data_IF_557455825842
#
_entry.id   IF_557455825842
#
_cell.length_a   1.000
_cell.length_b   1.000
_cell.length_c   1.000
_cell.angle_alpha   90.00
_cell.angle_beta   90.00
_cell.angle_gamma   90.00
#
_symmetry.space_group_name_H-M   'P 1'
#
loop_
_entity.id
_entity.type
_entity.pdbx_description
1 polymer ?
#
# COMPACT_ATOMS: atom_id res chain seq x y z
N UNK A 1 -6.10 -3.57 2.37
CA UNK A 1 -4.98 -3.08 3.36
C UNK A 1 -5.21 -3.34 4.45
N UNK A 2 -5.32 -4.24 5.45
CA UNK A 2 -5.37 -4.11 6.79
C UNK A 2 -4.65 -4.11 8.08
N UNK A 3 -5.41 -3.70 9.30
CA UNK A 3 -4.53 -3.19 10.61
C UNK A 3 -3.71 -4.53 10.75
N UNK A 4 -3.07 -4.36 11.80
CA UNK A 4 -2.27 -5.29 12.04
C UNK A 4 -2.95 -6.17 13.25
N UNK A 5 -2.85 -7.27 14.07
CA UNK A 5 -3.81 -8.36 14.78
C UNK A 5 -5.26 -7.94 13.94
N UNK A 6 -5.92 -7.44 13.01
CA UNK A 6 -7.16 -7.04 12.73
C UNK A 6 -8.00 -6.14 13.79
N UNK A 7 -7.94 -5.44 14.75
CA UNK A 7 -8.13 -4.54 15.29
C UNK A 7 -8.60 -3.95 14.61
N UNK A 8 -10.05 -3.72 14.92
CA UNK A 8 -11.07 -2.40 14.44
C UNK A 8 -11.00 -0.87 15.07
N UNK A 9 -9.76 -0.39 14.75
CA UNK A 9 -9.54 0.63 14.85
C UNK A 9 -10.29 2.17 13.88
N UNK A 10 -11.14 1.52 12.69
CA UNK A 10 -11.90 2.44 12.04
C UNK A 10 -13.21 3.15 12.31
N UNK A 11 -13.84 1.88 13.43
CA UNK A 11 -14.84 2.44 14.03
C UNK A 11 -14.75 3.96 14.51
N UNK A 12 -13.53 4.08 15.49
CA UNK A 12 -13.63 5.50 15.73
C UNK A 12 -13.28 6.79 14.69
N UNK A 13 -14.43 7.44 14.69
CA UNK A 13 -14.23 8.66 13.73
C UNK A 13 -13.02 8.98 13.26
N UNK A 14 -11.66 9.55 14.94
CA UNK A 14 -10.34 10.65 14.71
C UNK A 14 -9.63 9.11 13.51
N UNK A 15 -9.91 8.12 14.18
CA UNK A 15 -8.32 7.01 13.31
C UNK A 15 -8.91 7.10 11.66
N UNK A 16 -10.68 7.41 11.45
CA UNK A 16 -11.07 7.15 10.40
C UNK A 16 -10.85 8.69 9.49
N UNK A 17 -10.65 9.19 10.18
CA UNK A 17 -10.62 10.73 9.53
C UNK A 17 -9.17 10.84 9.46
N UNK A 18 -8.53 10.33 9.96
CA UNK A 18 -6.71 10.28 9.07
C UNK A 18 -6.83 9.48 8.31
N UNK A 19 -7.12 8.32 8.31
CA UNK A 19 -7.11 7.36 7.51
C UNK A 19 -7.89 7.69 5.97
N UNK A 20 -8.47 8.27 5.99
CA UNK A 20 -9.41 9.02 4.62
C UNK A 20 -8.31 10.21 4.36
N UNK A 21 -8.18 11.05 4.89
CA UNK A 21 -7.49 12.42 4.42
C UNK A 21 -6.49 11.78 3.89
N UNK A 22 -5.77 11.09 4.51
CA UNK A 22 -4.17 10.95 4.04
C UNK A 22 -4.18 10.10 2.40
N UNK A 23 -5.34 9.59 2.55
CA UNK A 23 -5.45 8.53 1.46
C UNK A 23 -6.15 9.19 0.24
N UNK A 24 -7.06 10.50 0.37
CA UNK A 24 -7.06 11.58 -0.27
C UNK A 24 -5.97 12.52 -1.18
N UNK A 25 -5.52 12.21 -0.21
CA UNK A 25 -4.19 13.67 -0.28
C UNK A 25 -3.29 12.18 -1.24
N UNK A 26 -3.33 10.77 -1.81
CA UNK A 26 -1.96 10.45 -2.12
C UNK A 26 -1.83 11.30 -3.50
N UNK A 27 -2.69 11.93 -4.71
CA UNK A 27 -2.67 12.33 -5.98
C UNK A 27 -1.81 13.75 -5.73
N UNK A 28 -2.06 14.46 -4.82
CA UNK A 28 -1.14 15.65 -4.11
C UNK A 28 0.20 15.43 -4.25
N UNK A 29 0.53 13.85 -3.21
CA UNK A 29 1.94 13.67 -3.39
C UNK A 29 2.47 12.72 -4.78
N UNK A 30 1.38 12.03 -5.77
CA UNK A 30 1.71 11.29 -6.37
C UNK A 30 0.75 11.97 -7.82
N UNK A 31 1.64 12.84 -8.49
CA UNK A 31 0.54 13.16 -9.40
C UNK A 31 0.38 12.57 -10.54
N UNK A 32 0.82 11.42 -10.85
CA UNK A 32 0.79 10.05 -11.75
C UNK A 32 -0.30 9.27 -11.14
N UNK A 33 -0.69 9.42 -10.01
CA UNK A 33 -1.81 8.37 -9.67
C UNK A 33 -3.49 9.38 -9.40
N UNK A 34 -4.47 8.96 -9.82
CA UNK A 34 -5.87 8.93 -9.46
C UNK A 34 -6.75 7.69 -8.74
N UNK A 35 -7.34 8.78 -7.83
CA UNK A 35 -8.26 7.75 -7.18
C UNK A 35 -9.52 7.18 -7.57
N UNK A 36 -9.75 5.59 -7.46
CA UNK A 36 -10.96 5.84 -7.52
C UNK A 36 -12.12 5.31 -6.74
N UNK A 37 -12.90 4.52 -6.20
CA UNK A 37 -13.78 4.01 -5.37
C UNK A 37 -13.16 3.79 -4.22
N UNK A 38 -13.57 3.78 -2.72
CA UNK A 38 -12.42 3.26 -1.83
C UNK A 38 -13.43 3.44 -0.64
N UNK A 39 -13.06 2.34 0.57
CA UNK A 39 -13.64 2.24 1.79
C UNK A 39 -13.04 2.35 2.73
N UNK A 40 -13.69 2.73 4.13
CA UNK A 40 -12.85 1.51 5.43
C UNK A 40 -13.84 1.03 6.26
N UNK A 41 -13.60 0.03 6.37
CA UNK A 41 -14.35 -1.51 6.99
C UNK A 41 -13.89 -1.87 7.98
N UNK A 42 -14.34 -1.41 9.52
CA UNK A 42 -13.59 -1.84 10.58
C UNK A 42 -12.20 -2.15 10.93
N UNK A 43 -11.32 -2.84 10.48
CA UNK A 43 -9.93 -3.15 10.49
C UNK A 43 -9.29 -3.07 9.13
N UNK A 44 -10.09 -3.23 7.92
CA UNK A 44 -9.36 -3.10 6.75
C UNK A 44 -9.98 -1.53 5.84
N UNK A 45 -8.93 -1.88 4.48
CA UNK A 45 -9.68 -0.58 3.63
C UNK A 45 -9.30 -1.66 2.57
N UNK A 46 -10.37 -1.14 1.71
CA UNK A 46 -10.43 -1.32 -0.02
C UNK A 46 -10.37 0.01 -0.80
N UNK A 47 -9.66 0.18 -2.11
CA UNK A 47 -9.62 0.62 -2.50
C UNK A 47 -8.88 1.04 -4.19
N UNK A 48 -9.48 1.51 -4.86
CA UNK A 48 -9.11 1.69 -6.59
C UNK A 48 -7.86 2.87 -6.52
N UNK A 49 -7.05 2.51 -7.31
CA UNK A 49 -5.34 3.54 -7.20
C UNK A 49 -5.13 2.82 -8.82
N UNK A 50 -5.28 4.27 -9.65
CA UNK A 50 -4.81 4.11 -11.22
C UNK A 50 -3.42 4.63 -11.22
N UNK A 51 -2.46 4.06 -11.95
CA UNK A 51 -1.22 4.95 -12.71
C UNK A 51 -1.25 5.26 -13.20
N UNK A 52 -1.16 6.15 -13.81
CA UNK A 52 -0.71 6.18 -15.00
C UNK A 52 0.41 6.68 -15.43
N UNK A 53 0.63 5.92 -16.45
CA UNK A 53 2.12 5.51 -17.41
C UNK A 53 2.41 6.75 -18.41
N UNK A 54 2.86 7.41 -18.26
CA UNK A 54 3.92 8.37 -19.60
C UNK A 54 4.14 7.59 -20.45
N UNK A 55 3.57 7.31 -21.80
CA UNK A 55 4.13 6.47 -22.92
C UNK A 55 5.87 6.62 -22.76
N UNK A 56 6.01 7.68 -23.22
CA UNK A 56 7.48 8.48 -23.07
C UNK A 56 8.22 8.15 -22.09
N UNK A 57 8.03 7.53 -21.04
CA UNK A 57 9.02 7.61 -19.80
C UNK A 57 9.22 6.41 -19.60
N UNK A 58 8.53 5.03 -19.91
CA UNK A 58 8.67 3.70 -20.91
C UNK A 58 9.92 3.58 -21.68
N UNK A 59 9.95 4.14 -22.37
CA UNK A 59 10.94 4.37 -23.16
C UNK A 59 13.04 4.73 -22.88
N UNK A 60 12.45 5.76 -22.08
CA UNK A 60 13.86 6.35 -21.30
C UNK A 60 14.42 5.08 -20.04
N UNK A 61 13.22 4.95 -19.19
CA UNK A 61 13.82 3.95 -18.49
C UNK A 61 13.73 2.53 -19.19
N UNK A 62 13.86 2.04 -20.32
CA UNK A 62 14.45 1.41 -21.08
C UNK A 62 16.01 1.17 -21.48
N UNK A 63 16.22 2.45 -21.84
CA UNK A 63 17.51 2.59 -21.85
C UNK A 63 18.72 3.30 -21.47
N UNK A 64 18.50 3.75 -20.03
CA UNK A 64 19.04 3.26 -18.56
C UNK A 64 19.14 2.57 -17.95
N UNK A 65 18.15 1.39 -18.10
CA UNK A 65 18.22 0.05 -17.57
C UNK A 65 19.34 -0.91 -18.50
N UNK A 66 19.47 -0.37 -19.95
CA UNK A 66 20.76 -0.93 -20.88
C UNK A 66 22.29 -0.29 -20.76
N UNK A 67 21.67 0.85 -19.99
CA UNK A 67 23.09 2.03 -19.86
C UNK A 67 24.18 1.95 -18.37
N UNK A 68 23.07 0.72 -17.71
CA UNK A 68 24.01 0.70 -16.44
C UNK A 68 24.99 0.04 -16.38
N UNK A 69 25.86 -1.00 -17.24
CA UNK A 69 26.81 -1.55 -17.48
C UNK A 69 28.20 -0.72 -18.24
N UNK A 70 27.77 0.25 -18.84
CA UNK A 70 28.69 1.27 -19.63
C UNK A 70 28.92 2.39 -18.83
N UNK A 71 30.26 2.12 -17.94
CA UNK A 71 31.24 3.45 -17.69
C UNK A 71 31.01 4.84 -17.78
N UNK A 72 30.29 5.14 -16.67
CA UNK A 72 29.85 6.48 -15.98
C UNK A 72 31.09 7.14 -15.70
N UNK A 73 32.43 7.36 -16.65
CA UNK A 73 33.56 8.55 -16.05
C UNK A 73 33.17 9.70 -16.30
N UNK A 74 33.26 10.33 -14.55
CA UNK A 74 33.10 11.64 -14.68
C UNK A 74 34.50 11.93 -13.89
N UNK A 75 35.21 12.96 -15.17
CA UNK A 75 35.79 14.12 -14.76
C UNK A 75 36.88 13.60 -13.54
N UNK A 76 38.32 13.54 -13.43
CA UNK A 76 39.76 14.07 -12.78
C UNK A 76 39.51 15.54 -12.59
N UNK A 77 39.09 16.14 -11.20
CA UNK A 77 39.99 17.29 -10.85
C UNK A 77 41.16 16.95 -9.59
N UNK A 78 42.45 16.90 -9.38
CA UNK A 78 42.94 16.30 -8.41
C UNK A 78 42.99 17.61 -7.25
N UNK A 79 43.14 16.97 -6.13
CA UNK A 79 44.12 17.24 -4.99
C UNK A 79 44.11 16.28 -4.13
N UNK A 80 45.48 15.66 -3.44
CA UNK A 80 45.38 14.70 -2.42
C UNK A 80 44.64 14.90 -1.13
N UNK A 81 44.43 13.59 -0.34
CA UNK A 81 45.50 13.28 0.85
C UNK A 81 44.62 11.82 1.02
N UNK A 82 45.84 10.50 1.51
CA UNK A 82 45.99 9.33 1.69
C UNK A 82 44.90 9.41 3.24
N UNK A 83 43.97 8.16 3.30
CA UNK A 83 44.00 7.43 4.67
C UNK A 83 43.54 6.04 4.18
N UNK A 84 44.40 4.91 4.29
CA UNK A 84 43.82 3.89 4.58
C UNK A 84 43.01 3.51 5.71
N UNK A 85 41.74 3.40 5.05
CA UNK A 85 40.59 2.37 5.78
C UNK A 85 40.31 1.16 5.27
N UNK A 86 39.71 0.03 5.64
CA UNK A 86 39.67 -1.77 5.00
C UNK A 86 38.28 -1.44 3.93
N UNK A 87 38.16 -1.73 3.35
CA UNK A 87 36.63 -1.64 2.52
C UNK A 87 34.92 -1.65 3.10
N UNK A 88 35.19 -1.31 3.73
CA UNK A 88 32.87 -1.47 4.36
C UNK A 88 32.58 -1.90 2.62
N UNK A 89 32.12 -3.19 3.18
CA UNK A 89 30.89 -3.80 1.91
C UNK A 89 29.82 -2.91 1.85
N UNK A 90 29.48 -2.63 0.53
CA UNK A 90 28.52 -2.03 0.70
C UNK A 90 27.48 -3.27 0.77
N UNK A 91 26.59 -2.60 2.02
CA UNK A 91 25.74 -2.81 2.37
C UNK A 91 24.53 -2.47 1.56
N UNK A 92 23.92 -3.21 0.42
CA UNK A 92 23.06 -3.31 -0.56
C UNK A 92 21.78 -3.50 0.84
N UNK A 93 20.94 -1.74 1.30
CA UNK A 93 20.04 -1.37 1.78
C UNK A 93 19.09 -2.88 1.29
N UNK A 94 18.62 -3.70 1.70
CA UNK A 94 17.51 -4.12 1.30
C UNK A 94 16.41 -3.31 1.36
N UNK A 95 15.48 -3.43 0.31
CA UNK A 95 14.34 -3.09 0.34
C UNK A 95 14.34 -2.16 -0.07
N UNK A 96 14.58 -1.17 -1.35
CA UNK A 96 14.14 0.00 -2.01
C UNK A 96 13.06 -0.44 -2.98
N UNK A 97 11.86 -0.01 -2.67
CA UNK A 97 10.85 -0.45 -3.59
C UNK A 97 10.95 1.20 -5.01
N UNK A 98 10.73 0.38 -6.14
CA UNK A 98 10.77 1.21 -7.40
C UNK A 98 10.29 2.62 -7.16
N UNK A 99 10.36 3.72 -7.19
CA UNK A 99 10.03 5.35 -7.26
C UNK A 99 8.78 5.47 -8.01
N UNK A 100 7.56 5.35 -7.83
CA UNK A 100 6.35 5.69 -8.22
C UNK A 100 5.41 4.26 -8.40
N UNK A 101 5.98 2.96 -7.94
CA UNK A 101 5.45 1.84 -7.92
C UNK A 101 4.16 1.74 -6.11
N UNK A 102 3.37 0.87 -6.59
CA UNK A 102 2.62 0.98 -5.77
C UNK A 102 2.79 0.33 -4.50
N UNK A 103 3.86 0.10 -4.36
CA UNK A 103 4.31 -0.57 -3.27
C UNK A 103 4.93 0.94 -2.19
N UNK A 104 5.47 1.81 -2.94
CA UNK A 104 6.10 2.96 -2.41
C UNK A 104 5.07 3.88 -1.94
N UNK A 105 4.18 4.34 -2.92
CA UNK A 105 2.91 4.75 -2.80
C UNK A 105 2.29 4.54 -1.32
N UNK A 106 1.93 3.42 -1.37
CA UNK A 106 1.24 2.32 -0.17
C UNK A 106 1.96 2.24 1.33
N UNK A 107 3.87 2.71 0.77
CA UNK A 107 4.68 2.68 2.14
C UNK A 107 4.12 4.05 2.47
N UNK A 108 4.15 5.22 1.82
CA UNK A 108 4.21 6.21 2.25
C UNK A 108 3.05 6.50 3.01
N UNK A 109 1.70 6.38 2.38
CA UNK A 109 0.49 6.23 3.17
C UNK A 109 0.54 5.49 4.24
N UNK A 110 0.72 4.21 4.77
CA UNK A 110 0.46 3.50 5.89
C UNK A 110 1.94 4.05 6.92
N UNK A 111 2.95 4.69 6.34
CA UNK A 111 3.63 5.71 7.41
C UNK A 111 3.38 6.66 8.12
N UNK A 112 2.98 7.66 7.40
CA UNK A 112 1.87 8.81 7.32
C UNK A 112 0.67 8.48 8.41
N UNK A 113 0.11 7.36 7.88
CA UNK A 113 -1.38 7.45 8.47
C UNK A 113 -1.09 7.00 10.17
N UNK A 114 0.02 5.91 10.20
CA UNK A 114 0.18 5.49 11.30
C UNK A 114 0.65 5.95 12.34
N UNK A 115 2.22 7.35 11.99
CA UNK A 115 2.41 8.58 12.65
C UNK A 115 1.33 9.06 13.35
N UNK A 116 0.14 9.63 11.94
CA UNK A 116 -1.06 10.59 12.94
C UNK A 116 -1.74 9.54 14.06
N UNK A 117 -2.23 8.51 13.28
CA UNK A 117 -3.38 7.89 14.56
C UNK A 117 -2.68 7.78 16.00
N UNK A 118 -1.43 7.42 15.86
CA UNK A 118 -0.66 7.25 17.18
C UNK A 118 0.03 8.43 17.68
N UNK A 119 -0.58 9.40 16.86
CA UNK A 119 -0.63 10.37 17.92
C UNK A 119 -1.12 10.82 19.17
N UNK A 120 -2.58 10.62 18.96
CA UNK A 120 -3.07 10.10 19.94
C UNK A 120 -2.88 8.67 21.20
N UNK A 121 -2.39 8.89 22.44
CA UNK A 121 -2.24 7.79 23.23
C UNK A 121 -3.22 6.95 23.33
N UNK A 122 -4.36 7.34 23.04
CA UNK A 122 -5.97 6.16 22.75
C UNK A 122 -5.14 4.95 21.72
N UNK A 123 -4.34 5.57 20.84
CA UNK A 123 -4.33 4.49 18.96
C UNK A 123 -2.54 4.40 19.07
N UNK A 124 -1.79 4.25 20.05
CA UNK A 124 -0.66 4.09 20.27
C UNK A 124 -0.04 2.55 19.90
N UNK A 125 -0.18 1.93 19.74
CA UNK A 125 -0.70 0.66 19.15
C UNK A 125 -0.68 0.26 17.84
N UNK A 126 -1.85 1.07 17.25
CA UNK A 126 -2.01 1.17 15.86
C UNK A 126 -0.89 0.81 14.61
N UNK A 127 -1.38 -0.28 14.07
CA UNK A 127 -0.44 -0.65 12.97
C UNK A 127 -1.10 -1.50 11.70
N UNK A 128 -0.61 -0.77 10.35
CA UNK A 128 -0.45 -1.78 9.26
C UNK A 128 -0.14 -3.28 9.18
N UNK A 129 -1.08 -4.08 8.66
CA UNK A 129 -0.08 -5.16 8.38
C UNK A 129 1.01 -4.75 7.45
N UNK A 130 1.71 -5.83 7.16
CA UNK A 130 3.25 -5.65 5.97
C UNK A 130 2.79 -5.52 4.99
N UNK A 131 2.10 -6.68 4.68
CA UNK A 131 1.40 -7.39 3.22
C UNK A 131 -0.12 -6.43 2.91
N UNK A 132 -0.09 -6.58 1.40
CA UNK A 132 -1.31 -5.95 1.09
C UNK A 132 -1.74 -6.87 0.40
N UNK A 133 -2.98 -6.83 -0.15
CA UNK A 133 -3.86 -7.75 -1.52
C UNK A 133 -3.71 -6.49 -2.40
N UNK A 134 -3.50 -7.17 -3.73
CA UNK A 134 -3.62 -5.98 -4.95
C UNK A 134 -4.08 -6.70 -6.04
N UNK A 135 -4.75 -6.07 -6.79
CA UNK A 135 -5.10 -7.03 -8.03
C UNK A 135 -5.41 -5.47 -9.17
N UNK A 136 -4.94 -6.35 -10.51
CA UNK A 136 -4.83 -5.75 -11.68
C UNK A 136 -6.13 -5.39 -12.74
N UNK A 137 -6.78 -4.87 -12.26
CA UNK A 137 -8.20 -4.33 -13.02
C UNK A 137 -7.80 -4.12 -14.67
N UNK A 138 -8.57 -5.01 -15.51
CA UNK A 138 -7.93 -5.00 -16.82
C UNK A 138 -8.97 -4.14 -17.93
N UNK A 139 -10.07 -3.83 -17.54
CA UNK A 139 -10.61 -3.71 -18.46
C UNK A 139 -12.19 -2.78 -17.31
N UNK A 140 -12.81 -2.01 -18.32
CA UNK A 140 -14.22 -1.42 -17.67
C UNK A 140 -15.08 -1.66 -17.08
N UNK A 141 -14.92 -3.12 -17.71
CA UNK A 141 -16.54 -4.32 -16.82
C UNK A 141 -16.26 -4.68 -15.32
N UNK A 142 -14.87 -4.85 -15.47
CA UNK A 142 -14.33 -5.50 -14.35
C UNK A 142 -14.39 -4.00 -13.63
N UNK A 143 -13.71 -3.12 -13.58
CA UNK A 143 -13.34 -1.68 -12.79
C UNK A 143 -14.98 -1.59 -12.13
N UNK A 144 -16.24 -1.52 -13.36
CA UNK A 144 -17.50 -1.18 -12.56
C UNK A 144 -18.06 -2.10 -11.41
N UNK A 145 -17.39 -3.57 -11.61
CA UNK A 145 -17.83 -4.40 -10.90
C UNK A 145 -17.50 -4.15 -9.52
N UNK A 146 -15.99 -4.07 -9.50
CA UNK A 146 -15.26 -3.57 -8.23
C UNK A 146 -15.09 -2.61 -7.44
N UNK A 147 -15.97 -1.00 -8.22
CA UNK A 147 -16.59 -0.46 -7.95
C UNK A 147 -17.35 -0.14 -6.83
N UNK A 148 -18.53 -1.08 -7.58
CA UNK A 148 -19.82 -1.39 -7.08
C UNK A 148 -19.35 -2.28 -5.75
N UNK A 149 -18.98 -3.05 -6.34
CA UNK A 149 -18.29 -3.92 -4.85
C UNK A 149 -18.48 -2.98 -3.65
N UNK A 150 -17.17 -2.15 -3.96
CA UNK A 150 -16.64 -1.26 -2.44
C UNK A 150 -17.71 -0.41 -2.16
N UNK A 151 -18.47 -0.02 -3.01
CA UNK A 151 -19.65 1.11 -2.83
C UNK A 151 -21.01 0.31 -2.38
N UNK A 152 -21.18 -0.69 -2.30
CA UNK A 152 -22.20 -1.77 -1.89
C UNK A 152 -22.17 -1.90 -0.06
N UNK A 153 -20.62 -2.58 0.07
CA UNK A 153 -20.21 -3.14 0.87
C UNK A 153 -20.81 -2.63 2.45
N UNK A 154 -20.64 -1.61 2.22
CA UNK A 154 -21.46 -0.28 3.42
C UNK A 154 -22.18 -0.70 3.76
N UNK A 155 -23.17 -1.93 3.02
CA UNK A 155 -24.57 -2.38 3.82
C UNK A 155 -25.03 -3.76 3.71
N UNK A 156 -23.51 -4.77 3.91
CA UNK A 156 -23.27 -5.96 4.01
C UNK A 156 -22.89 -6.57 4.77
N UNK A 157 -21.54 -5.83 5.25
CA UNK A 157 -20.67 -6.11 6.38
C UNK A 157 -21.47 -6.60 7.98
N UNK A 158 -22.38 -5.99 8.32
CA UNK A 158 -23.24 -6.40 9.17
C UNK A 158 -24.16 -7.45 9.09
N UNK A 159 -24.28 -7.90 8.31
CA UNK A 159 -25.03 -9.71 7.95
C UNK A 159 -23.87 -10.49 7.78
N UNK A 160 -22.43 -10.45 7.43
CA UNK A 160 -21.35 -11.25 6.68
C UNK A 160 -21.10 -12.90 7.75
N UNK A 161 -21.53 -13.54 7.51
CA UNK A 161 -21.19 -15.23 8.37
C UNK A 161 -19.79 -15.27 8.70
N UNK A 162 -18.74 -14.43 8.40
CA UNK A 162 -17.57 -14.40 8.51
C UNK A 162 -16.85 -13.34 9.51
N UNK A 163 -18.28 -12.27 9.98
CA UNK A 163 -18.15 -11.25 11.19
C UNK A 163 -17.80 -12.37 12.66
N UNK A 164 -16.49 -11.79 13.55
CA UNK A 164 -16.18 -13.00 14.55
C UNK A 164 -17.14 -12.84 15.15
N UNK A 165 -17.91 -11.42 15.48
CA UNK A 165 -18.63 -11.43 16.31
C UNK A 165 -19.90 -12.01 16.18
N UNK A 166 -20.47 -12.81 15.10
CA UNK A 166 -21.34 -13.50 14.68
C UNK A 166 -21.93 -14.64 15.77
N UNK A 167 -23.01 -14.71 16.21
CA UNK A 167 -23.85 -15.66 16.84
C UNK A 167 -23.33 -17.33 16.41
N UNK A 168 -23.50 -17.47 15.27
CA UNK A 168 -23.18 -18.26 14.45
C UNK A 168 -21.54 -19.23 14.11
N UNK A 169 -20.97 -18.74 14.89
CA UNK A 169 -19.49 -18.77 14.78
C UNK A 169 -19.07 -20.43 15.51
N UNK A 170 -18.80 -21.58 14.91
CA UNK A 170 -18.10 -22.44 15.49
C UNK A 170 -17.15 -22.88 15.41
N UNK A 171 -16.56 -23.02 16.36
CA UNK A 171 -14.94 -23.24 16.72
C UNK A 171 -14.05 -24.71 15.50
N UNK A 172 -14.82 -25.10 14.83
CA UNK A 172 -14.04 -25.65 13.87
C UNK A 172 -14.11 -25.36 12.82
N UNK A 173 -13.59 -24.85 12.43
CA UNK A 173 -13.87 -23.62 10.66
C UNK A 173 -12.06 -22.78 10.88
N UNK A 174 -11.37 -22.76 12.10
CA UNK A 174 -10.49 -22.04 11.96
C UNK A 174 -9.18 -22.50 11.25
N UNK A 175 -9.22 -23.57 10.21
CA UNK A 175 -7.80 -23.85 9.67
C UNK A 175 -8.26 -23.28 7.94
N UNK A 176 -9.31 -23.12 8.40
CA UNK A 176 -10.07 -22.49 6.32
C UNK A 176 -10.22 -20.87 6.10
N UNK A 177 -10.59 -20.20 7.19
CA UNK A 177 -10.80 -18.79 7.16
C UNK A 177 -9.77 -17.70 6.52
N UNK A 178 -8.54 -18.77 6.68
CA UNK A 178 -7.28 -17.73 6.02
C UNK A 178 -7.13 -17.70 4.20
N UNK A 179 -8.10 -18.61 3.70
CA UNK A 179 -8.62 -18.98 2.57
C UNK A 179 -10.25 -18.26 1.87
N UNK A 180 -9.87 -17.36 1.35
CA UNK A 180 -10.97 -16.78 0.21
C UNK A 180 -12.29 -15.81 0.83
N UNK A 181 -12.71 -15.18 0.35
CA UNK A 181 -13.83 -15.15 -0.34
C UNK A 181 -13.52 -14.34 -1.97
N UNK A 182 -11.96 -14.82 -2.33
CA UNK A 182 -11.73 -14.25 -3.89
C UNK A 182 -11.50 -15.48 -5.38
N UNK A 183 -11.56 -16.51 -4.95
CA UNK A 183 -11.40 -17.04 -5.61
C UNK A 183 -12.67 -17.85 -6.77
N UNK A 184 -13.83 -16.75 -6.82
CA UNK A 184 -14.88 -16.94 -7.85
C UNK A 184 -14.67 -15.77 -8.79
N UNK A 185 -13.33 -14.98 -8.67
CA UNK A 185 -13.57 -13.80 -9.50
C UNK A 185 -12.30 -14.48 -10.80
#
# INVERSE_FOLDING_TARGET
MCTQGKVEFFNDKSTLYFAKKFWKEIPERHPHVTLGAFEFVHNHMHGIITIIRDPKSSFIDRKNSLQSDAGASFIDRGSQLQNDAPASNQHTIPNHCESGSIGAILQGYKMITKRMIRFDTKFRDFDWQRDFWDHIIRNQKEYSRITRYIEKNLERWERDRHNPISPNFTADEISEAGRLPWNTM
#
